data_IF_976419073536
#
_entry.id   IF_976419073536
#
_cell.length_a   1.000
_cell.length_b   1.000
_cell.length_c   1.000
_cell.angle_alpha   90.00
_cell.angle_beta   90.00
_cell.angle_gamma   90.00
#
_symmetry.space_group_name_H-M   'P 1'
#
loop_
_entity.id
_entity.type
_entity.pdbx_description
1 polymer ?
#
# COMPACT_ATOMS: atom_id res chain seq x y z
N UNK A 1 7.09 10.35 0.92
CA UNK A 1 7.28 10.95 -0.44
C UNK A 1 6.57 10.48 -1.81
N UNK A 2 6.61 9.32 -1.74
CA UNK A 2 6.11 8.12 -2.78
C UNK A 2 4.37 8.66 -3.06
N UNK A 3 3.25 8.62 -2.22
CA UNK A 3 1.82 8.99 -1.96
C UNK A 3 2.00 10.59 -2.71
N UNK A 4 2.71 11.28 -2.85
CA UNK A 4 2.53 12.36 -2.90
C UNK A 4 3.08 12.69 -4.59
N UNK A 5 4.13 11.81 -5.17
CA UNK A 5 4.11 11.70 -6.71
C UNK A 5 3.38 10.83 -7.23
N UNK A 6 2.94 10.19 -6.38
CA UNK A 6 1.81 9.19 -6.89
C UNK A 6 0.31 10.07 -7.29
N UNK A 7 0.00 10.52 -6.35
CA UNK A 7 -0.91 12.12 -6.58
C UNK A 7 -0.91 13.14 -7.52
N UNK A 8 0.58 13.36 -7.89
CA UNK A 8 0.79 14.43 -8.65
C UNK A 8 0.76 13.68 -10.06
N UNK A 9 1.14 12.65 -10.33
CA UNK A 9 0.93 11.81 -11.75
C UNK A 9 -0.61 11.74 -11.91
N UNK A 10 -1.56 11.16 -10.56
CA UNK A 10 -3.08 10.92 -10.81
C UNK A 10 -3.57 11.98 -11.19
N UNK A 11 -3.32 12.97 -10.84
CA UNK A 11 -3.65 14.76 -11.29
C UNK A 11 -3.33 15.31 -12.63
N UNK A 12 -2.31 14.81 -12.99
CA UNK A 12 -1.93 14.59 -14.40
C UNK A 12 -2.54 14.21 -15.51
N UNK A 13 -3.07 12.45 -14.68
CA UNK A 13 -3.52 11.68 -15.91
C UNK A 13 -4.64 11.66 -15.83
N UNK A 14 -5.71 12.78 -14.31
CA UNK A 14 -7.22 13.28 -14.88
C UNK A 14 -6.97 14.34 -15.69
N UNK A 15 -6.87 14.89 -16.07
CA UNK A 15 -6.35 16.25 -16.24
C UNK A 15 -6.23 16.29 -17.79
N UNK A 16 -5.86 15.25 -18.25
CA UNK A 16 -5.19 14.66 -19.89
C UNK A 16 -6.40 13.42 -20.43
N UNK A 17 -6.86 13.12 -19.82
CA UNK A 17 -7.81 11.54 -20.09
C UNK A 17 -9.19 12.45 -20.80
N UNK A 18 -9.48 11.66 -22.07
CA UNK A 18 -10.35 11.84 -22.96
C UNK A 18 -11.37 10.77 -22.90
N UNK A 19 -12.88 10.85 -23.39
CA UNK A 19 -13.76 10.34 -23.42
C UNK A 19 -13.26 9.14 -24.20
N UNK A 20 -13.18 8.67 -25.50
CA UNK A 20 -12.16 7.63 -25.87
C UNK A 20 -11.27 7.01 -25.13
N UNK A 21 -10.06 7.26 -24.16
CA UNK A 21 -9.39 6.29 -23.10
C UNK A 21 -10.24 5.49 -22.74
N UNK A 22 -9.56 4.35 -22.42
CA UNK A 22 -10.13 3.45 -21.24
C UNK A 22 -9.96 4.26 -19.87
N UNK A 23 -10.98 3.61 -19.32
CA UNK A 23 -10.58 4.30 -17.56
C UNK A 23 -9.49 3.73 -16.86
N UNK A 24 -9.29 4.94 -16.03
CA UNK A 24 -8.10 4.93 -15.62
C UNK A 24 -8.10 4.06 -14.27
N UNK A 25 -6.85 3.65 -14.02
CA UNK A 25 -6.32 2.53 -13.00
C UNK A 25 -5.20 2.69 -12.33
N UNK A 26 -5.14 2.66 -10.93
CA UNK A 26 -4.01 2.60 -10.13
C UNK A 26 -3.76 1.20 -9.68
N UNK A 27 -2.68 0.41 -9.80
CA UNK A 27 -2.31 -0.29 -9.04
C UNK A 27 -0.83 -0.31 -8.20
N UNK A 28 -1.29 -1.64 -7.46
CA UNK A 28 -0.29 -1.02 -6.10
C UNK A 28 -0.64 -2.66 -5.19
N UNK A 29 0.81 -3.07 -5.01
CA UNK A 29 1.11 -3.80 -4.01
C UNK A 29 0.77 -3.65 -2.57
N UNK A 30 0.17 -4.63 -1.70
CA UNK A 30 -0.06 -4.61 -0.73
C UNK A 30 0.87 -4.42 0.96
N UNK A 31 1.68 -5.46 0.85
CA UNK A 31 2.51 -5.66 2.03
C UNK A 31 3.61 -4.76 1.70
N UNK A 32 4.13 -3.50 2.76
CA UNK A 32 4.99 -2.87 3.22
C UNK A 32 4.29 -1.77 1.85
N UNK A 33 3.83 -1.47 1.08
CA UNK A 33 3.45 -0.55 0.70
C UNK A 33 1.99 0.05 0.84
N UNK A 34 1.14 -0.02 1.06
CA UNK A 34 -0.07 0.38 1.67
C UNK A 34 -0.63 -0.14 2.98
N UNK A 35 0.25 -1.14 3.54
CA UNK A 35 0.07 -1.59 4.95
C UNK A 35 1.29 -2.07 5.45
N UNK A 36 1.81 -1.27 6.88
CA UNK A 36 2.95 -1.79 6.85
C UNK A 36 3.28 -2.95 7.81
N UNK A 37 3.71 -4.04 7.60
CA UNK A 37 4.34 -5.10 8.68
C UNK A 37 5.26 -4.98 9.90
N UNK A 38 5.66 -4.37 9.67
CA UNK A 38 6.61 -3.77 10.78
C UNK A 38 6.53 -4.71 12.23
N UNK A 39 5.79 -4.53 12.85
CA UNK A 39 5.72 -5.32 13.66
C UNK A 39 6.08 -7.50 13.51
N UNK A 40 6.00 -7.44 12.28
CA UNK A 40 6.03 -9.01 12.32
C UNK A 40 7.46 -9.22 12.11
N UNK A 41 8.31 -7.93 11.44
CA UNK A 41 9.76 -8.00 11.25
C UNK A 41 10.39 -7.96 12.54
N UNK A 42 9.79 -6.73 13.39
CA UNK A 42 10.18 -6.94 14.54
C UNK A 42 10.26 -7.77 15.26
N UNK A 43 9.12 -9.41 15.30
CA UNK A 43 9.08 -10.36 15.63
C UNK A 43 9.99 -11.18 15.38
N UNK A 44 10.61 -11.77 13.96
CA UNK A 44 11.35 -12.20 13.43
C UNK A 44 13.03 -11.82 13.99
N UNK A 45 12.88 -10.30 14.15
CA UNK A 45 14.15 -9.98 14.81
C UNK A 45 14.63 -10.42 16.26
N UNK A 46 13.38 -10.53 17.07
CA UNK A 46 13.36 -10.89 18.62
C UNK A 46 13.22 -12.62 18.23
N UNK A 47 12.61 -12.98 17.42
CA UNK A 47 13.12 -14.50 17.68
C UNK A 47 14.78 -15.11 16.75
N UNK A 48 15.61 -14.42 16.54
CA UNK A 48 16.76 -14.66 15.87
C UNK A 48 16.53 -15.21 14.48
N UNK A 49 15.61 -15.13 13.59
CA UNK A 49 14.67 -15.50 12.53
C UNK A 49 15.56 -14.51 11.12
N UNK A 50 16.33 -15.06 10.41
CA UNK A 50 16.87 -14.12 9.42
C UNK A 50 16.35 -14.25 8.09
N UNK A 51 15.26 -14.80 7.67
CA UNK A 51 14.56 -15.15 6.63
C UNK A 51 12.62 -14.62 7.02
N UNK A 52 12.07 -14.85 6.07
CA UNK A 52 10.22 -14.72 6.28
C UNK A 52 10.26 -16.19 6.36
N UNK A 53 9.03 -16.51 6.78
CA UNK A 53 8.66 -17.56 7.96
C UNK A 53 7.28 -17.57 7.63
N UNK A 54 6.37 -18.23 6.31
CA UNK A 54 5.00 -18.62 5.91
C UNK A 54 4.38 -18.88 7.43
N UNK A 55 4.64 -19.59 8.28
CA UNK A 55 3.85 -20.25 9.39
C UNK A 55 3.99 -19.12 10.42
N UNK A 56 4.86 -18.51 10.81
CA UNK A 56 4.69 -17.52 11.45
C UNK A 56 3.65 -16.17 11.05
N UNK A 57 4.33 -16.09 9.51
CA UNK A 57 3.38 -14.99 9.06
C UNK A 57 1.78 -15.41 9.04
N UNK A 58 0.74 -17.22 8.83
CA UNK A 58 0.03 -16.60 8.67
C UNK A 58 -0.69 -16.75 10.04
N UNK A 59 -0.05 -17.22 11.38
CA UNK A 59 -0.28 -16.85 12.71
C UNK A 59 -0.16 -15.73 13.06
N UNK A 60 0.65 -14.33 12.52
CA UNK A 60 0.36 -13.09 13.24
C UNK A 60 -0.38 -12.22 12.29
N UNK A 61 -0.47 -12.45 11.01
CA UNK A 61 -1.57 -12.10 10.26
C UNK A 61 -3.01 -11.81 11.25
N UNK A 62 -3.61 -12.91 11.22
CA UNK A 62 -4.68 -12.82 12.49
C UNK A 62 -4.97 -12.29 13.25
N UNK A 63 -4.09 -11.22 13.56
CA UNK A 63 -3.96 -10.60 14.71
C UNK A 63 -4.75 -9.07 14.22
N UNK A 64 -4.19 -9.03 13.10
CA UNK A 64 -5.15 -7.74 12.37
C UNK A 64 -3.84 -6.44 12.86
N UNK A 65 -3.11 -6.34 12.98
CA UNK A 65 -2.28 -5.44 13.85
C UNK A 65 -1.32 -4.72 12.46
N UNK A 66 -1.92 -4.17 11.08
CA UNK A 66 -0.82 -3.89 10.06
C UNK A 66 -1.82 -2.49 10.68
N UNK A 67 -0.94 -1.79 10.37
CA UNK A 67 -0.96 -0.08 9.83
C UNK A 67 -1.04 0.37 8.79
N UNK A 68 -1.97 1.48 7.93
CA UNK A 68 -1.82 2.19 7.04
C UNK A 68 -0.31 2.79 6.67
N UNK A 69 0.26 2.45 6.03
CA UNK A 69 1.31 3.27 5.50
C UNK A 69 1.41 5.06 4.98
N UNK A 70 2.51 5.79 5.71
CA UNK A 70 2.35 7.06 5.73
C UNK A 70 1.98 7.81 4.28
N UNK A 71 0.87 7.93 3.95
CA UNK A 71 0.14 8.83 2.73
C UNK A 71 -0.68 7.91 1.85
N UNK A 72 -0.89 6.14 1.99
CA UNK A 72 -1.86 5.72 1.56
C UNK A 72 -2.56 5.92 1.66
N UNK A 73 -3.59 5.53 3.12
CA UNK A 73 -5.14 5.73 3.12
C UNK A 73 -5.77 7.19 2.04
N UNK A 74 -4.75 8.61 2.42
CA UNK A 74 -5.12 10.08 1.26
C UNK A 74 -5.02 9.47 0.71
N UNK A 75 -3.99 9.19 -0.43
CA UNK A 75 -3.78 8.78 -1.78
C UNK A 75 -4.98 8.25 -2.26
N UNK A 76 -4.91 6.73 -1.89
CA UNK A 76 -6.55 5.74 -1.85
C UNK A 76 -7.84 6.93 -1.82
N UNK A 77 -8.24 7.44 -0.77
CA UNK A 77 -9.29 8.38 -0.80
C UNK A 77 -9.38 9.20 -2.02
N UNK A 78 -7.73 10.03 -2.65
CA UNK A 78 -8.36 10.77 -3.49
C UNK A 78 -8.22 9.57 -4.74
N UNK A 79 -7.91 8.85 -5.21
CA UNK A 79 -8.07 7.80 -6.20
C UNK A 79 -9.58 7.66 -6.05
N UNK A 80 -10.24 6.80 -4.92
CA UNK A 80 -11.89 7.01 -5.15
C UNK A 80 -12.40 8.04 -5.08
N UNK A 81 -12.54 9.65 -4.76
CA UNK A 81 -13.06 10.53 -5.25
C UNK A 81 -13.13 11.23 -6.40
N UNK A 82 -12.22 10.29 -7.16
CA UNK A 82 -11.69 10.53 -8.89
C UNK A 82 -11.70 9.73 -9.82
N UNK A 83 -12.67 8.73 -9.14
CA UNK A 83 -13.03 7.62 -10.33
C UNK A 83 -14.62 8.17 -11.08
#
# INVERSE_FOLDING_TARGET
>A
QGFNVARFHLAEAIATHKPENKPLAVITDVDDTILLSTPYWGYLVTEGKDFFDDSAWDSWIRNNSTVASPGALEFLRYCYTND
#
